data_IF_593232369163
#
_entry.id   IF_593232369163
#
_cell.length_a   1.000
_cell.length_b   1.000
_cell.length_c   1.000
_cell.angle_alpha   90.00
_cell.angle_beta   90.00
_cell.angle_gamma   90.00
#
_symmetry.space_group_name_H-M   'P 1'
#
loop_
_entity.id
_entity.type
_entity.pdbx_description
1 polymer ?
#
# COMPACT_ATOMS: atom_id res chain seq x y z
N UNK A 1 5.05 11.68 -11.96
CA UNK A 1 5.08 10.45 -11.42
C UNK A 1 3.86 9.78 -11.08
N UNK A 2 3.42 8.60 -11.17
CA UNK A 2 2.44 7.93 -10.89
C UNK A 2 2.48 6.65 -9.83
N UNK A 3 2.13 6.96 -8.24
CA UNK A 3 1.77 5.41 -7.46
C UNK A 3 0.62 4.82 -7.99
N UNK A 4 1.07 3.65 -8.11
CA UNK A 4 0.03 2.11 -8.36
C UNK A 4 -0.24 1.37 -7.55
N UNK A 5 -1.79 1.90 -7.02
CA UNK A 5 -2.79 1.13 -6.12
C UNK A 5 -3.49 -0.28 -6.49
N UNK A 6 -3.31 -1.03 -6.17
CA UNK A 6 -3.94 -2.49 -6.03
C UNK A 6 -4.82 -2.10 -4.99
N UNK A 7 -6.53 -2.85 -5.46
CA UNK A 7 -6.84 -2.76 -4.00
C UNK A 7 -7.56 -3.89 -4.10
N UNK A 8 -7.67 -4.92 -3.20
CA UNK A 8 -8.56 -6.59 -3.31
C UNK A 8 -8.63 -6.71 -2.02
N UNK A 9 -10.37 -7.11 -2.69
CA UNK A 9 -11.01 -7.94 -1.67
C UNK A 9 -11.38 -9.31 -1.54
N UNK A 10 -11.46 -9.89 -0.53
CA UNK A 10 -11.04 -10.84 -0.31
C UNK A 10 -12.12 -11.66 1.09
N UNK A 11 -13.04 -13.05 0.62
CA UNK A 11 -13.61 -13.51 1.39
C UNK A 11 -13.26 -14.93 1.88
N UNK A 12 -13.18 -15.11 2.81
CA UNK A 12 -12.61 -16.98 3.33
C UNK A 12 -13.48 -17.83 3.60
N UNK A 13 -13.58 -18.81 2.58
CA UNK A 13 -14.67 -20.01 3.31
C UNK A 13 -14.87 -20.20 4.64
N UNK A 14 -14.18 -20.07 5.76
CA UNK A 14 -14.15 -20.68 7.11
C UNK A 14 -13.42 -19.89 7.43
N UNK A 15 -13.63 -19.09 9.31
CA UNK A 15 -12.51 -18.62 10.34
C UNK A 15 -11.07 -19.36 9.68
N UNK A 16 -11.00 -20.77 10.04
CA UNK A 16 -10.11 -21.81 10.19
C UNK A 16 -9.03 -21.62 8.61
N UNK A 17 -9.82 -21.27 7.85
CA UNK A 17 -8.70 -20.84 6.49
C UNK A 17 -8.70 -19.78 6.16
N UNK A 18 -8.69 -18.50 6.54
CA UNK A 18 -8.18 -17.37 7.35
C UNK A 18 -7.18 -17.22 8.64
N UNK A 19 -7.21 -18.26 9.10
CA UNK A 19 -5.97 -18.57 9.90
C UNK A 19 -4.84 -19.14 9.50
N UNK A 20 -5.33 -20.05 8.31
CA UNK A 20 -4.36 -20.54 7.50
C UNK A 20 -3.59 -19.75 6.79
N UNK A 21 -4.44 -19.07 5.85
CA UNK A 21 -3.83 -17.76 5.52
C UNK A 21 -2.87 -16.90 6.19
N UNK A 22 -3.12 -16.55 7.40
CA UNK A 22 -2.40 -15.67 8.02
C UNK A 22 -1.28 -16.03 8.18
N UNK A 23 -0.81 -17.28 8.05
CA UNK A 23 0.90 -17.56 7.96
C UNK A 23 1.25 -18.03 7.01
N UNK A 24 0.60 -17.97 5.79
CA UNK A 24 1.55 -17.81 4.38
C UNK A 24 1.60 -16.08 4.04
N UNK A 25 0.72 -15.46 4.70
CA UNK A 25 0.40 -14.35 4.84
C UNK A 25 1.42 -13.30 5.12
N UNK A 26 1.86 -13.94 5.96
CA UNK A 26 2.87 -13.19 7.19
C UNK A 26 4.65 -13.58 6.40
N UNK A 27 4.46 -14.72 5.65
CA UNK A 27 5.36 -14.80 5.24
C UNK A 27 5.48 -14.18 3.57
N UNK A 28 4.69 -14.22 2.51
CA UNK A 28 4.39 -13.13 2.06
C UNK A 28 4.90 -11.57 2.01
N UNK A 29 4.57 -10.85 3.16
CA UNK A 29 5.04 -9.68 3.71
C UNK A 29 6.70 -9.42 3.63
N UNK A 30 7.06 -11.09 4.38
CA UNK A 30 8.47 -11.07 4.46
C UNK A 30 9.21 -11.08 2.64
N UNK A 31 8.44 -11.10 1.84
CA UNK A 31 9.20 -11.38 0.42
C UNK A 31 8.72 -9.99 -0.25
N UNK A 32 7.32 -9.46 0.13
CA UNK A 32 7.06 -8.26 -0.42
C UNK A 32 8.12 -7.02 -0.16
N UNK A 33 8.69 -6.56 1.10
CA UNK A 33 9.86 -6.10 1.30
C UNK A 33 11.26 -6.07 0.63
N UNK A 34 11.15 -7.50 -0.12
CA UNK A 34 12.42 -7.15 -0.71
C UNK A 34 12.06 -7.08 -2.47
N UNK A 35 11.24 -6.61 -2.85
CA UNK A 35 10.89 -6.22 -4.47
C UNK A 35 11.10 -4.87 -4.68
N UNK A 36 12.06 -4.94 -5.58
CA UNK A 36 11.60 -3.26 -5.94
C UNK A 36 10.49 -2.99 -6.39
N UNK A 37 10.30 -1.62 -6.24
CA UNK A 37 9.15 -0.71 -6.53
C UNK A 37 7.78 -1.33 -5.34
N UNK A 38 7.99 -2.10 -4.56
CA UNK A 38 7.05 -2.07 -3.51
C UNK A 38 7.01 -1.58 -2.18
N UNK A 39 6.18 -0.50 -2.46
CA UNK A 39 5.71 0.67 -1.23
C UNK A 39 5.06 0.31 0.28
N UNK A 40 4.28 -0.40 0.05
CA UNK A 40 2.69 -0.43 1.17
C UNK A 40 1.97 -1.82 0.92
N UNK A 41 1.57 -2.05 1.84
CA UNK A 41 0.75 -3.42 2.11
C UNK A 41 -0.11 -2.93 3.30
N UNK A 42 -1.79 -2.51 3.30
CA UNK A 42 -2.03 -3.22 4.69
C UNK A 42 -3.69 -3.72 4.24
N UNK A 43 -3.48 -4.89 5.11
CA UNK A 43 -4.48 -5.65 5.01
C UNK A 43 -5.92 -5.19 6.23
N UNK A 44 -6.65 -5.40 6.34
CA UNK A 44 -7.89 -5.32 7.53
C UNK A 44 -9.48 -5.93 6.95
N UNK A 45 -10.11 -6.21 8.45
CA UNK A 45 -11.32 -6.50 8.51
C UNK A 45 -12.37 -5.74 8.54
N UNK A 46 -13.49 -5.78 7.74
CA UNK A 46 -14.36 -4.35 7.43
C UNK A 46 -15.26 -4.58 8.19
N UNK A 47 -15.79 -3.33 8.62
CA UNK A 47 -16.08 -2.96 9.82
C UNK A 47 -17.54 -3.51 9.94
N UNK A 48 -18.25 -3.59 9.15
CA UNK A 48 -19.64 -4.43 8.75
C UNK A 48 -20.34 -6.12 8.94
N UNK A 49 -18.76 -6.50 8.04
CA UNK A 49 -19.39 -7.81 7.99
C UNK A 49 -17.54 -8.64 7.79
N UNK A 50 -17.40 -9.46 9.10
CA UNK A 50 -16.18 -9.54 10.09
C UNK A 50 -16.02 -10.61 9.13
N UNK A 51 -16.73 -11.16 7.78
CA UNK A 51 -16.04 -12.44 7.31
C UNK A 51 -15.80 -11.59 5.78
N UNK A 52 -15.10 -10.28 5.56
CA UNK A 52 -15.05 -9.49 4.22
C UNK A 52 -13.39 -9.10 4.98
N UNK A 53 -12.28 -8.97 4.04
CA UNK A 53 -10.97 -8.40 4.36
C UNK A 53 -10.71 -7.49 3.11
N UNK A 54 -10.28 -6.68 3.53
CA UNK A 54 -9.68 -6.09 2.49
C UNK A 54 -7.88 -5.87 2.39
N UNK A 55 -7.45 -6.07 1.07
CA UNK A 55 -5.81 -5.66 0.93
C UNK A 55 -5.90 -4.10 0.12
N UNK A 56 -5.31 -3.53 0.73
CA UNK A 56 -4.55 -2.31 -0.32
C UNK A 56 -2.87 -2.52 -0.63
N UNK A 57 -2.31 -2.35 -1.68
CA UNK A 57 -1.22 -2.45 -2.26
C UNK A 57 -0.69 -1.09 -2.59
N UNK A 58 0.40 -0.85 -2.42
CA UNK A 58 1.10 0.50 -3.15
C UNK A 58 2.36 0.18 -3.86
N UNK A 59 2.64 0.80 -4.81
CA UNK A 59 3.64 0.32 -5.81
C UNK A 59 3.98 1.54 -6.96
N UNK A 60 5.21 1.66 -7.28
CA UNK A 60 6.04 2.56 -8.10
C UNK A 60 5.36 2.36 -9.08
N UNK A 61 4.98 1.19 -10.08
CA UNK A 61 4.58 1.35 -11.19
C UNK A 61 3.89 0.26 -11.01
N UNK A 62 3.08 -0.01 -12.61
CA UNK A 62 1.85 -0.91 -12.80
C UNK A 62 3.13 -2.34 -12.68
N UNK A 63 4.19 -2.21 -13.65
CA UNK A 63 4.80 -3.12 -14.15
C UNK A 63 5.80 -4.37 -12.66
N UNK A 64 5.91 -2.95 -11.68
CA UNK A 64 6.43 -3.63 -10.52
C UNK A 64 5.06 -4.85 -10.03
N UNK A 65 3.76 -4.26 -9.59
CA UNK A 65 3.06 -4.82 -9.06
C UNK A 65 2.78 -5.67 -10.21
N UNK A 66 2.54 -6.26 -11.59
CA UNK A 66 2.52 -7.16 -12.76
C UNK A 66 3.68 -8.30 -12.62
N UNK A 67 4.77 -7.96 -12.04
CA UNK A 67 6.07 -8.55 -11.91
C UNK A 67 6.05 -9.26 -10.47
N UNK A 68 5.24 -9.23 -9.33
CA UNK A 68 4.71 -9.36 -8.33
C UNK A 68 3.92 -10.26 -8.50
N UNK A 69 2.82 -10.29 -9.63
CA UNK A 69 1.82 -11.03 -9.80
C UNK A 69 1.92 -12.33 -10.75
N UNK A 70 3.85 -12.35 -11.28
CA UNK A 70 4.05 -13.16 -11.91
C UNK A 70 5.14 -14.01 -10.88
N UNK A 71 5.82 -13.47 -9.87
CA UNK A 71 6.70 -13.97 -9.32
C UNK A 71 6.04 -15.54 -8.75
N UNK A 72 6.95 -16.29 -8.84
CA UNK A 72 6.63 -17.64 -8.41
C UNK A 72 6.53 -17.90 -7.28
N UNK A 73 6.53 -17.32 -6.24
CA UNK A 73 6.52 -17.83 -4.61
C UNK A 73 4.69 -17.08 -4.42
N UNK A 74 4.56 -16.13 -5.22
CA UNK A 74 3.46 -15.34 -4.93
C UNK A 74 2.22 -16.07 -5.63
N UNK A 75 2.79 -16.57 -6.93
CA UNK A 75 1.79 -17.88 -7.50
C UNK A 75 1.54 -18.95 -7.09
N UNK A 76 2.83 -19.79 -6.02
CA UNK A 76 2.49 -21.02 -5.16
C UNK A 76 1.55 -20.29 -3.76
N UNK A 77 1.69 -19.51 -3.33
CA UNK A 77 1.02 -19.19 -2.21
C UNK A 77 -0.93 -18.65 -2.80
N UNK A 78 -0.79 -18.01 -4.09
CA UNK A 78 -2.36 -18.16 -4.66
C UNK A 78 -2.95 -19.23 -4.84
N UNK A 79 -2.16 -20.07 -5.28
CA UNK A 79 -2.45 -21.48 -6.00
C UNK A 79 -2.67 -22.36 -4.32
N UNK A 80 -2.20 -22.35 -3.58
CA UNK A 80 -2.53 -22.78 -2.53
C UNK A 80 -3.80 -22.52 -1.99
N UNK A 81 -4.27 -21.34 -1.99
CA UNK A 81 -4.83 -20.32 -1.34
C UNK A 81 -6.38 -21.23 -2.23
N UNK A 82 -6.76 -21.23 -3.48
CA UNK A 82 -7.68 -21.34 -4.29
C UNK A 82 -7.64 -23.09 -4.19
N UNK A 83 -6.63 -24.17 -4.48
CA UNK A 83 -6.47 -25.24 -4.61
C UNK A 83 -7.01 -25.71 -2.97
N UNK A 84 -6.96 -25.26 -1.86
CA UNK A 84 -7.49 -25.72 -0.48
C UNK A 84 -9.17 -25.30 -0.55
N UNK A 85 -9.29 -24.51 -1.62
CA UNK A 85 -10.92 -23.75 -1.42
C UNK A 85 -10.52 -22.81 -0.01
N UNK A 86 -9.39 -21.90 0.21
CA UNK A 86 -9.43 -21.02 1.49
C UNK A 86 -10.67 -19.85 0.93
N UNK A 87 -9.97 -19.28 0.09
CA UNK A 87 -10.81 -18.05 -0.74
C UNK A 87 -11.95 -18.51 -1.05
N UNK A 88 -13.02 -17.88 -1.16
CA UNK A 88 -14.65 -18.01 -1.57
C UNK A 88 -14.63 -16.76 -2.62
N UNK A 89 -14.22 -15.81 -2.82
CA UNK A 89 -14.56 -14.40 -2.97
C UNK A 89 -12.91 -13.76 -3.23
N UNK A 90 -12.97 -13.04 -4.42
CA UNK A 90 -11.36 -11.97 -4.76
C UNK A 90 -12.07 -11.04 -5.37
N UNK A 91 -11.98 -9.95 -5.05
CA UNK A 91 -12.33 -8.99 -6.33
C UNK A 91 -10.94 -7.86 -5.86
N UNK A 92 -10.53 -7.63 -7.32
CA UNK A 92 -9.73 -6.81 -7.62
C UNK A 92 -9.88 -5.40 -8.33
N UNK A 93 -9.51 -4.25 -7.91
CA UNK A 93 -9.69 -2.88 -8.64
C UNK A 93 -8.40 -2.19 -8.39
N UNK A 94 -7.57 -1.80 -9.37
CA UNK A 94 -6.67 -1.10 -9.59
C UNK A 94 -6.25 0.22 -9.76
N UNK A 95 -5.77 1.41 -9.21
CA UNK A 95 -5.92 2.81 -9.96
C UNK A 95 -4.47 3.60 -9.71
N UNK A 96 -4.64 4.36 -10.51
CA UNK A 96 -2.89 5.60 -10.45
C UNK A 96 -3.30 6.21 -9.97
N UNK A 97 -2.43 6.72 -8.90
CA UNK A 97 -2.39 7.91 -8.08
C UNK A 97 -1.30 9.31 -9.02
N UNK A 98 -1.72 10.29 -9.75
CA UNK A 98 -0.94 10.95 -10.51
C UNK A 98 -0.75 12.21 -10.01
N UNK A 99 -1.34 12.89 -8.96
CA UNK A 99 -1.36 14.31 -7.94
C UNK A 99 -1.64 14.02 -6.40
N UNK A 100 -0.69 13.41 -6.00
CA UNK A 100 -1.16 13.12 -3.98
C UNK A 100 -0.99 14.85 -3.64
N UNK A 101 -1.57 15.16 -2.70
CA UNK A 101 -0.98 15.91 -1.99
C UNK A 101 -1.53 15.41 -0.28
N UNK A 102 -0.85 16.29 0.49
CA UNK A 102 -0.62 16.15 2.18
C UNK A 102 -0.73 17.50 2.55
N UNK A 103 -2.27 16.97 3.01
CA UNK A 103 -3.07 18.12 3.86
C UNK A 103 -3.17 17.52 5.10
N UNK A 104 -2.36 18.19 6.01
CA UNK A 104 -2.21 18.09 7.89
C UNK A 104 -2.85 19.05 8.33
N UNK A 105 -3.15 18.97 9.21
CA UNK A 105 -3.61 20.19 10.25
C UNK A 105 -2.90 19.80 11.87
N UNK A 106 -2.60 20.50 12.19
CA UNK A 106 -1.59 20.15 13.71
C UNK A 106 -2.54 20.63 14.83
N UNK A 107 -3.00 19.44 15.75
CA UNK A 107 -4.04 19.48 16.72
C UNK A 107 -3.31 20.43 17.53
N UNK A 108 -2.56 20.53 17.70
CA UNK A 108 -1.73 21.63 19.04
C UNK A 108 -1.51 22.83 18.92
N UNK A 109 -1.37 23.11 17.65
CA UNK A 109 -0.96 24.80 17.01
C UNK A 109 -1.83 25.21 16.00
N UNK A 110 -2.55 24.21 15.27
CA UNK A 110 -4.19 24.56 14.09
C UNK A 110 -2.77 24.91 13.15
N UNK A 111 -1.43 24.64 12.91
CA UNK A 111 -0.63 25.15 11.54
C UNK A 111 -1.53 23.94 10.96
N UNK A 112 -1.88 24.22 9.25
CA UNK A 112 -1.77 24.04 8.14
C UNK A 112 -1.03 23.99 7.45
N UNK A 113 -0.20 22.54 6.98
CA UNK A 113 0.46 22.14 5.81
C UNK A 113 -0.52 21.45 4.57
N UNK A 114 -0.14 21.91 3.28
CA UNK A 114 -0.86 21.72 2.53
C UNK A 114 0.29 21.67 1.35
N UNK A 115 0.72 20.57 0.97
CA UNK A 115 2.24 20.32 0.21
C UNK A 115 1.95 18.59 -0.57
N UNK A 116 2.44 19.14 -2.11
CA UNK A 116 2.92 17.73 -3.00
C UNK A 116 3.36 16.88 -1.81
N UNK A 117 2.45 15.41 -1.80
CA UNK A 117 3.04 13.93 -1.19
C UNK A 117 3.47 13.16 -1.95
N UNK A 118 4.75 13.19 -1.48
CA UNK A 118 5.61 11.99 -1.97
C UNK A 118 5.18 10.81 -1.72
N UNK A 119 4.41 10.10 -2.10
CA UNK A 119 3.57 8.50 -1.78
C UNK A 119 4.26 7.25 -1.61
N UNK A 120 5.44 7.78 -2.50
CA UNK A 120 6.82 6.67 -2.31
C UNK A 120 7.96 6.86 -1.03
N UNK A 121 8.16 7.93 -0.54
CA UNK A 121 8.39 8.65 0.76
C UNK A 121 7.80 8.35 2.26
N UNK A 122 6.62 7.80 1.98
CA UNK A 122 5.76 7.95 3.08
C UNK A 122 6.40 7.97 4.91
N UNK A 123 6.82 6.90 4.81
CA UNK A 123 6.96 7.00 6.06
C UNK A 123 8.22 8.12 6.94
N UNK A 124 9.10 8.75 6.33
CA UNK A 124 9.83 9.69 6.15
C UNK A 124 8.39 11.20 6.05
N UNK A 125 7.74 10.98 5.49
CA UNK A 125 7.25 12.01 5.24
C UNK A 125 5.56 12.04 6.83
N UNK A 126 5.63 11.00 7.24
CA UNK A 126 4.19 11.05 7.89
C UNK A 126 5.08 10.88 9.46
N UNK A 127 6.50 10.43 9.85
CA UNK A 127 7.32 10.58 10.51
C UNK A 127 7.72 12.09 11.46
N UNK A 128 7.51 13.38 10.18
CA UNK A 128 7.94 14.64 10.16
C UNK A 128 6.73 15.69 11.21
N UNK A 129 7.39 15.74 12.68
CA UNK A 129 6.91 16.69 13.37
C UNK A 129 6.45 17.80 12.99
N UNK A 130 5.14 18.48 13.81
CA UNK A 130 4.93 20.00 13.25
C UNK A 130 6.03 20.83 13.49
N UNK A 131 5.91 21.38 11.95
CA UNK A 131 7.37 22.82 11.97
C UNK A 131 7.07 23.87 12.68
N UNK A 132 5.83 24.02 13.65
CA UNK A 132 6.05 25.06 14.48
C UNK A 132 5.86 24.85 15.72
N UNK A 133 5.36 24.01 15.98
CA UNK A 133 5.08 23.64 17.41
C UNK A 133 5.96 22.15 18.41
N UNK A 134 6.85 21.37 16.85
CA UNK A 134 7.13 20.36 17.14
C UNK A 134 6.36 18.82 17.69
N UNK A 135 5.30 19.15 17.43
CA UNK A 135 4.17 18.34 17.49
C UNK A 135 4.41 17.04 16.91
N UNK A 136 4.58 16.02 17.55
CA UNK A 136 4.87 14.52 17.07
C UNK A 136 3.61 13.87 16.87
N UNK A 137 3.43 13.84 15.04
CA UNK A 137 1.78 13.30 14.95
C UNK A 137 1.94 11.65 15.57
N UNK A 138 1.15 10.96 16.40
CA UNK A 138 0.88 9.63 16.48
C UNK A 138 0.86 8.96 15.18
N UNK A 139 1.50 8.12 15.19
CA UNK A 139 1.77 6.71 14.14
C UNK A 139 0.53 5.85 14.74
N UNK A 140 -0.23 4.73 14.30
CA UNK A 140 -0.72 3.60 14.87
C UNK A 140 -0.18 2.86 14.56
N UNK A 141 -0.12 2.13 15.70
CA UNK A 141 0.76 0.69 16.00
C UNK A 141 -0.35 -0.40 15.04
N UNK A 142 0.18 -1.67 14.54
CA UNK A 142 -0.71 -2.82 14.03
C UNK A 142 -1.72 -2.71 15.44
N UNK A 143 -2.93 -3.84 15.11
CA UNK A 143 -3.61 -4.04 15.72
C UNK A 143 -4.11 -5.47 15.39
N UNK A 144 -4.67 -6.55 15.98
CA UNK A 144 -5.32 -7.64 15.69
C UNK A 144 -6.33 -7.68 14.42
N UNK A 145 -6.78 -6.55 14.07
CA UNK A 145 -8.01 -6.40 12.90
C UNK A 145 -7.60 -5.38 11.67
N UNK A 146 -6.06 -5.00 11.62
CA UNK A 146 -5.58 -4.08 11.10
C UNK A 146 -4.03 -4.18 11.22
N UNK A 147 -3.43 -4.65 9.76
CA UNK A 147 -2.28 -4.84 10.00
C UNK A 147 -1.48 -4.14 8.63
N UNK A 148 -0.04 -3.73 8.92
CA UNK A 148 0.49 -2.71 7.28
C UNK A 148 1.92 -2.70 7.42
N UNK A 149 2.38 -3.18 6.17
CA UNK A 149 3.75 -3.22 6.53
C UNK A 149 4.44 -2.10 5.09
N UNK A 150 5.07 -1.29 5.29
CA UNK A 150 5.48 0.34 4.29
C UNK A 150 7.15 -0.45 4.15
N UNK A 151 7.54 0.60 3.14
CA UNK A 151 8.97 0.33 2.70
C UNK A 151 9.49 1.76 1.81
N UNK A 152 9.68 3.15 2.20
CA UNK A 152 10.29 3.81 1.42
C UNK A 152 10.86 3.92 0.33
N UNK A 153 10.51 4.22 -0.83
CA UNK A 153 11.91 4.08 -1.92
C UNK A 153 11.90 5.34 -2.74
N UNK A 154 13.50 5.93 -3.23
CA UNK A 154 13.71 6.84 -3.33
C UNK A 154 13.49 6.61 -5.16
N UNK A 155 12.65 7.36 -5.68
CA UNK A 155 12.41 7.07 -6.90
C UNK A 155 13.37 7.72 -8.32
N UNK A 156 13.68 7.74 -8.79
CA UNK A 156 14.66 8.39 -10.17
C UNK A 156 13.94 9.80 -9.98
N UNK A 157 13.80 10.53 -10.12
CA UNK A 157 13.68 12.25 -10.84
C UNK A 157 13.53 11.93 -12.45
N UNK A 158 12.54 12.11 -12.97
CA UNK A 158 12.26 11.99 -14.46
C UNK A 158 12.07 13.88 -14.87
N UNK A 159 13.10 13.83 -15.27
CA UNK A 159 13.41 14.95 -15.84
C UNK A 159 12.32 15.53 -16.52
N UNK A 160 11.23 16.21 -15.92
CA UNK A 160 10.54 17.42 -16.38
C UNK A 160 10.47 17.70 -17.30
N UNK A 161 11.70 18.28 -17.87
CA UNK A 161 12.34 19.24 -18.94
C UNK A 161 11.66 18.63 -20.44
N UNK A 162 11.31 17.65 -20.51
CA UNK A 162 10.71 16.94 -21.87
C UNK A 162 9.65 17.33 -22.69
N UNK A 163 8.74 17.93 -21.66
CA UNK A 163 7.42 18.36 -22.29
C UNK A 163 6.79 20.23 -22.65
N UNK A 164 7.97 20.60 -22.41
CA UNK A 164 7.70 22.71 -22.51
C UNK A 164 8.22 22.61 -24.16
N UNK A 165 8.78 22.15 -24.56
CA UNK A 165 9.88 21.48 -25.80
C UNK A 165 8.71 21.28 -26.89
N UNK A 166 7.24 20.76 -26.78
CA UNK A 166 7.26 20.05 -28.18
C UNK A 166 5.83 20.96 -28.21
N UNK A 167 5.34 22.00 -27.29
CA UNK A 167 4.36 22.76 -27.93
C UNK A 167 4.64 24.04 -28.58
N UNK A 168 6.18 24.06 -28.60
CA UNK A 168 6.58 25.40 -29.37
C UNK A 168 7.18 25.29 -31.05
N UNK A 169 6.96 24.24 -31.22
CA UNK A 169 7.32 24.36 -33.08
C UNK A 169 6.03 24.06 -34.14
#
# INVERSE_FOLDING_TARGET
MAIYQSMQRVRFSSPDDYKKFQTIFADVRIHLKKLPGFLHLTWWVHNDDPCWYNEISLWTSFDALRDWHMNTYHKHAKEWAVRSGAIMEDIIANFEFKNARLIRVCPNCAHIQDKPYEINMEQEALSQPCPKCEFTFPVMRETTNSTAVFKDVVMPLQDLSSKEAATAS
#
